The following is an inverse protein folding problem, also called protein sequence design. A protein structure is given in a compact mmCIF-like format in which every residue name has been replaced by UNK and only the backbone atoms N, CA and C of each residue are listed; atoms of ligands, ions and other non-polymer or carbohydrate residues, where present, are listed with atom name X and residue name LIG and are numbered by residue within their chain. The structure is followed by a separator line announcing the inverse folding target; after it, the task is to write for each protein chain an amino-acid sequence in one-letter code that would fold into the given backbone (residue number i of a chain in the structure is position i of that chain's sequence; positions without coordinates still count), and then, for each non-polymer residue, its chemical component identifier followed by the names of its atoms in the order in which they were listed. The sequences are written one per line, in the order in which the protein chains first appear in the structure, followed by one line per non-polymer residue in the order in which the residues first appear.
data_IF_473258318200
#
_entry.id   IF_473258318200
#
_cell.length_a   1.000
_cell.length_b   1.000
_cell.length_c   1.000
_cell.angle_alpha   90.00
_cell.angle_beta   90.00
_cell.angle_gamma   90.00
#
_symmetry.space_group_name_H-M   'P 1'
#
loop_
_entity.id
_entity.type
_entity.pdbx_description
1 polymer ?
#
# COMPACT_ATOMS: atom_id res chain seq x y z
N UNK A 1 -8.93 17.32 4.22
CA UNK A 1 -9.74 17.09 3.13
C UNK A 1 -10.57 15.74 3.73
N UNK A 2 -11.96 15.80 3.74
CA UNK A 2 -12.31 14.37 4.50
C UNK A 2 -13.23 13.56 2.84
N UNK A 3 -13.03 12.25 2.87
CA UNK A 3 -13.67 11.42 2.33
C UNK A 3 -15.25 11.85 2.03
N UNK A 4 -15.63 11.73 0.71
CA UNK A 4 -16.97 11.82 0.18
C UNK A 4 -17.69 10.76 0.76
N UNK A 5 -19.37 10.50 0.93
CA UNK A 5 -19.48 9.22 0.79
C UNK A 5 -19.57 8.34 -0.29
N UNK A 6 -19.53 9.12 -1.58
CA UNK A 6 -19.19 8.46 -2.79
C UNK A 6 -17.51 7.89 -3.00
N UNK A 7 -16.65 8.44 -2.42
CA UNK A 7 -15.41 8.01 -2.31
C UNK A 7 -15.10 7.23 -1.51
N UNK A 8 -16.06 6.88 -0.09
CA UNK A 8 -15.84 6.27 0.62
C UNK A 8 -16.45 4.52 0.49
N UNK A 9 -17.55 4.91 -0.26
CA UNK A 9 -18.05 3.46 -0.85
C UNK A 9 -17.11 2.59 -1.93
N UNK A 10 -16.94 3.49 -2.71
CA UNK A 10 -15.62 3.26 -3.52
C UNK A 10 -14.51 2.47 -3.08
N UNK A 11 -14.28 2.77 -2.31
CA UNK A 11 -12.65 2.66 -1.60
C UNK A 11 -12.90 0.72 -0.78
N UNK A 12 -14.46 1.14 -0.30
CA UNK A 12 -14.93 -0.40 0.44
C UNK A 12 -15.20 -1.26 -0.34
N UNK A 13 -15.81 -1.09 -1.68
CA UNK A 13 -16.01 -2.09 -2.81
C UNK A 13 -14.48 -2.92 -3.20
N UNK A 14 -13.62 -2.28 -2.91
CA UNK A 14 -12.31 -2.88 -3.78
C UNK A 14 -11.58 -4.38 -3.52
N UNK A 15 -12.08 -5.65 -3.62
CA UNK A 15 -11.76 -6.61 -3.12
C UNK A 15 -10.43 -7.10 -2.82
N UNK A 16 -10.44 -7.40 -1.40
CA UNK A 16 -9.51 -7.88 -0.86
C UNK A 16 -8.45 -9.49 -1.28
N UNK A 17 -8.20 -8.96 -1.78
CA UNK A 17 -7.06 -10.34 -2.92
C UNK A 17 -6.15 -11.44 -1.51
N UNK A 18 -6.08 -10.97 -0.47
CA UNK A 18 -5.99 -11.77 0.52
C UNK A 18 -7.13 -12.52 1.28
N UNK A 19 -8.32 -12.47 1.24
CA UNK A 19 -10.12 -12.69 2.04
C UNK A 19 -10.07 -13.84 0.81
N UNK A 20 -10.28 -15.35 1.22
CA UNK A 20 -10.73 -16.75 0.76
C UNK A 20 -12.51 -16.19 0.44
N UNK A 21 -13.17 -15.53 0.96
CA UNK A 21 -14.65 -15.24 1.08
C UNK A 21 -14.69 -14.41 0.11
N UNK A 22 -13.54 -13.73 -0.17
CA UNK A 22 -13.78 -12.74 -2.13
C UNK A 22 -13.21 -13.73 -2.95
N UNK A 23 -12.95 -14.54 -3.56
CA UNK A 23 -12.72 -15.57 -4.32
C UNK A 23 -11.18 -15.69 -4.56
N UNK A 24 -10.64 -16.65 -4.88
CA UNK A 24 -9.02 -16.92 -5.04
C UNK A 24 -8.39 -16.64 -5.62
N UNK A 25 -6.80 -16.53 -5.21
CA UNK A 25 -5.98 -15.38 -5.72
C UNK A 25 -4.66 -16.04 -5.68
N UNK A 26 -3.67 -15.62 -5.68
CA UNK A 26 -2.32 -16.07 -5.65
C UNK A 26 -1.54 -15.29 -4.55
N UNK A 27 -1.97 -14.38 -3.70
CA UNK A 27 -1.85 -13.66 -2.45
C UNK A 27 -2.33 -14.36 -1.37
N UNK A 28 -3.44 -15.38 -1.43
CA UNK A 28 -3.79 -16.32 0.17
C UNK A 28 -2.95 -17.00 -0.11
N UNK A 29 -2.42 -17.60 -1.70
CA UNK A 29 -1.60 -18.82 -1.34
C UNK A 29 -0.12 -18.87 -1.23
N UNK A 30 0.31 -17.54 -0.97
CA UNK A 30 1.79 -16.64 -0.77
C UNK A 30 1.54 -16.67 0.72
N UNK A 31 0.15 -16.41 1.08
CA UNK A 31 0.21 -15.74 2.42
C UNK A 31 0.04 -17.16 3.49
N UNK A 32 -0.47 -17.97 2.81
CA UNK A 32 -0.68 -19.44 3.24
C UNK A 32 0.84 -20.36 3.15
N UNK A 33 1.35 -20.07 2.63
CA UNK A 33 2.79 -20.35 2.47
C UNK A 33 3.42 -19.49 3.49
N UNK A 34 3.74 -18.06 3.46
CA UNK A 34 4.52 -17.46 5.01
C UNK A 34 3.94 -17.68 5.90
N UNK A 35 2.60 -18.06 6.28
CA UNK A 35 1.74 -18.44 8.10
C UNK A 35 2.17 -19.84 8.13
N UNK A 36 2.56 -20.90 7.45
CA UNK A 36 2.64 -22.15 7.39
C UNK A 36 4.08 -22.62 7.59
N UNK A 37 4.82 -21.77 7.23
CA UNK A 37 6.50 -21.54 7.28
C UNK A 37 6.90 -21.27 8.52
N UNK A 38 5.99 -20.20 9.19
CA UNK A 38 6.70 -19.59 10.48
C UNK A 38 5.49 -20.88 11.68
N UNK A 39 4.32 -21.39 11.02
CA UNK A 39 3.57 -22.20 12.16
C UNK A 39 4.67 -23.30 12.56
N UNK A 40 5.10 -23.85 10.98
CA UNK A 40 6.22 -25.07 11.24
C UNK A 40 8.06 -24.71 12.20
N UNK A 41 7.79 -23.21 12.40
CA UNK A 41 9.31 -22.84 12.47
C UNK A 41 8.56 -22.78 14.40
N UNK A 42 7.92 -22.50 15.05
CA UNK A 42 7.09 -22.28 16.02
C UNK A 42 5.85 -23.12 16.59
N UNK A 43 5.91 -24.52 16.20
CA UNK A 43 5.36 -25.47 16.82
C UNK A 43 4.52 -25.11 17.82
N UNK A 44 4.68 -24.61 18.96
CA UNK A 44 3.91 -24.14 20.47
C UNK A 44 3.55 -23.01 19.68
N UNK A 45 3.42 -21.85 18.78
CA UNK A 45 2.83 -20.72 18.44
C UNK A 45 1.39 -20.99 17.54
N UNK A 46 -0.24 -20.83 18.32
CA UNK A 46 -1.42 -20.95 17.91
C UNK A 46 -1.40 -20.08 17.07
N UNK A 47 -1.63 -19.87 15.28
CA UNK A 47 -2.19 -18.89 14.84
C UNK A 47 -3.20 -18.17 14.67
N UNK A 48 -3.80 -16.78 14.77
CA UNK A 48 -4.76 -16.48 14.50
C UNK A 48 -5.26 -15.41 13.58
N UNK A 49 -5.32 -15.59 12.84
CA UNK A 49 -5.79 -14.79 11.71
C UNK A 49 -7.20 -13.49 12.08
N UNK A 50 -6.90 -12.09 12.00
CA UNK A 50 -7.38 -11.09 12.62
C UNK A 50 -8.12 -10.74 11.34
N UNK A 51 -9.25 -10.46 10.58
CA UNK A 51 -10.11 -9.47 9.69
C UNK A 51 -10.34 -8.57 10.64
N UNK A 52 -10.95 -6.93 10.61
CA UNK A 52 -11.41 -5.90 11.08
C UNK A 52 -12.05 -5.79 9.76
N UNK A 53 -12.89 -5.00 9.64
CA UNK A 53 -13.53 -3.84 9.08
C UNK A 53 -12.03 -2.65 8.89
N UNK A 54 -11.97 -1.79 7.78
CA UNK A 54 -10.83 -0.69 7.55
C UNK A 54 -10.91 0.19 7.87
N UNK A 55 -12.53 1.07 8.41
CA UNK A 55 -12.58 2.17 9.07
C UNK A 55 -12.39 1.81 10.68
N UNK A 56 -11.02 2.37 10.72
CA UNK A 56 -10.43 2.74 12.18
C UNK A 56 -10.54 3.91 13.18
N UNK A 57 -10.32 4.06 14.30
CA UNK A 57 -10.18 5.39 15.07
C UNK A 57 -8.28 5.85 14.50
N UNK A 58 -8.37 7.11 14.90
CA UNK A 58 -6.96 7.70 14.08
C UNK A 58 -5.87 7.27 15.56
N UNK A 59 -6.45 7.09 16.62
CA UNK A 59 -5.38 6.44 18.00
C UNK A 59 -5.56 4.86 17.80
N UNK A 60 -5.97 4.38 16.86
CA UNK A 60 -5.61 2.79 16.73
C UNK A 60 -4.55 2.94 15.58
N UNK A 61 -4.75 3.44 14.66
CA UNK A 61 -3.77 3.87 13.27
C UNK A 61 -2.58 4.03 13.51
N UNK A 62 -2.68 5.31 14.57
CA UNK A 62 -1.69 6.23 14.71
C UNK A 62 -0.71 6.19 15.79
N UNK A 63 -1.27 7.00 16.89
CA UNK A 63 -1.15 7.22 18.12
C UNK A 63 -0.91 6.35 19.44
N UNK A 64 -1.39 5.19 19.55
CA UNK A 64 -0.99 3.83 20.01
C UNK A 64 0.15 2.81 19.59
N UNK A 65 0.27 2.90 18.10
CA UNK A 65 1.87 2.68 17.39
C UNK A 65 3.03 3.70 17.60
N UNK A 66 2.81 4.73 18.31
CA UNK A 66 3.73 5.91 18.59
C UNK A 66 4.12 6.78 17.38
N UNK A 67 3.18 6.96 16.38
CA UNK A 67 3.66 7.66 15.68
C UNK A 67 3.44 9.25 16.04
N UNK A 68 4.39 10.04 15.54
CA UNK A 68 4.49 11.47 15.75
C UNK A 68 3.43 12.17 15.10
N UNK A 69 2.26 13.13 16.21
CA UNK A 69 1.60 13.87 15.61
C UNK A 69 1.69 14.72 14.35
N UNK A 70 2.75 15.04 14.35
CA UNK A 70 3.39 15.96 12.94
C UNK A 70 4.06 14.84 11.88
N UNK A 71 3.92 13.62 12.06
CA UNK A 71 4.51 12.37 10.92
C UNK A 71 3.81 12.86 9.71
N UNK A 72 4.70 12.68 8.88
CA UNK A 72 3.69 13.15 7.48
C UNK A 72 2.78 12.21 7.08
N UNK A 73 3.30 10.99 7.49
CA UNK A 73 1.99 9.93 7.29
C UNK A 73 0.48 10.43 7.76
N UNK A 74 0.81 10.77 8.74
CA UNK A 74 -0.73 11.30 9.17
C UNK A 74 -1.39 12.75 8.23
N UNK A 75 -0.51 13.22 7.28
CA UNK A 75 -1.32 14.03 6.62
C UNK A 75 -2.11 13.96 5.43
N UNK A 76 -3.44 14.38 5.70
CA UNK A 76 -4.28 14.37 4.51
C UNK A 76 -3.58 14.04 3.24
N UNK A 77 -2.94 14.51 2.65
CA UNK A 77 -2.37 14.25 1.31
C UNK A 77 -1.42 12.79 1.18
N UNK A 78 -1.44 12.11 2.20
CA UNK A 78 -1.62 10.13 1.71
C UNK A 78 -2.53 9.49 2.71
N UNK A 79 -3.23 10.38 3.18
CA UNK A 79 -4.32 9.42 3.85
C UNK A 79 -5.72 10.02 4.35
N UNK A 80 -6.49 9.08 4.04
CA UNK A 80 -7.72 8.87 3.88
C UNK A 80 -8.91 8.95 4.93
N UNK A 81 -9.24 10.38 5.23
CA UNK A 81 -9.94 10.45 6.94
C UNK A 81 -10.82 10.71 6.14
N UNK A 82 -12.18 10.16 7.51
CA UNK A 82 -13.85 10.31 7.32
C UNK A 82 -13.85 12.14 8.08
N UNK A 83 -13.16 11.95 9.00
CA UNK A 83 -13.66 13.02 10.35
C UNK A 83 -11.99 13.13 11.20
N UNK A 84 -12.07 14.36 11.87
CA UNK A 84 -10.69 13.96 12.82
C UNK A 84 -9.98 12.78 13.71
N UNK A 85 -11.18 11.76 14.07
CA UNK A 85 -10.80 11.03 14.96
C UNK A 85 -11.00 9.71 14.04
N UNK A 86 -11.46 9.66 13.03
CA UNK A 86 -12.22 8.07 11.76
C UNK A 86 -11.39 7.91 10.46
N UNK A 87 -10.74 6.80 10.36
CA UNK A 87 -10.19 6.99 8.77
C UNK A 87 -10.03 5.54 8.03
N UNK A 88 -9.87 5.10 6.57
CA UNK A 88 -9.66 4.17 6.37
C UNK A 88 -8.16 4.23 7.09
N UNK A 89 -8.08 2.77 7.56
CA UNK A 89 -6.49 2.16 7.76
C UNK A 89 -5.61 2.29 6.81
N UNK A 90 -4.26 3.15 6.99
CA UNK A 90 -3.30 3.52 6.39
C UNK A 90 -2.22 2.34 6.11
N UNK A 91 -2.34 1.23 7.15
CA UNK A 91 -1.51 0.14 7.05
C UNK A 91 -2.36 -1.03 8.01
N UNK A 92 -2.02 -2.27 7.37
CA UNK A 92 -2.69 -3.79 8.83
C UNK A 92 -2.09 -3.24 10.13
N UNK A 93 -1.44 -2.82 10.16
CA UNK A 93 -0.52 -2.52 11.92
C UNK A 93 -1.99 -1.84 12.72
N UNK A 94 -2.61 -1.26 11.89
CA UNK A 94 -3.63 0.12 12.80
C UNK A 94 -4.59 -1.01 13.92
N UNK A 95 -4.57 -2.24 13.28
CA UNK A 95 -5.62 -3.39 13.87
C UNK A 95 -4.77 -4.02 15.04
N UNK A 96 -3.42 -3.78 15.43
CA UNK A 96 -2.64 -4.45 16.47
C UNK A 96 -3.18 -3.77 18.10
N UNK A 97 -3.26 -2.21 18.27
CA UNK A 97 -3.79 -2.11 19.21
C UNK A 97 -5.12 -2.75 20.30
N UNK A 98 -5.65 -2.52 19.15
CA UNK A 98 -7.53 -3.22 19.51
C UNK A 98 -7.27 -5.25 19.88
N UNK A 99 -6.12 -5.85 18.76
CA UNK A 99 -6.02 -6.91 18.73
C UNK A 99 -5.27 -7.05 20.42
N UNK A 100 -3.95 -6.32 20.71
CA UNK A 100 -3.25 -6.55 21.91
C UNK A 100 -3.71 -6.58 23.25
N UNK A 101 -5.27 -5.42 23.10
CA UNK A 101 -5.89 -5.59 24.52
C UNK A 101 -6.43 -6.46 24.61
N UNK A 102 -6.96 -7.67 23.57
CA UNK A 102 -7.66 -8.80 23.51
C UNK A 102 -6.93 -9.66 24.66
N UNK A 103 -5.48 -9.23 24.77
CA UNK A 103 -4.59 -9.52 25.67
C UNK A 103 -4.80 -9.36 27.57
N UNK A 104 -5.17 -8.72 27.36
CA UNK A 104 -5.00 -8.02 28.77
C UNK A 104 -6.49 -8.48 29.99
N UNK A 105 -6.01 -8.83 30.99
CA UNK A 105 -7.01 -9.20 32.23
C UNK A 105 -6.34 -10.79 32.45
N UNK A 106 -7.60 -11.57 32.30
CA UNK A 106 -7.71 -12.79 32.22
C UNK A 106 -6.95 -13.75 31.74
N UNK A 107 -6.37 -13.54 30.49
CA UNK A 107 -5.50 -13.97 29.61
C UNK A 107 -3.76 -13.62 29.90
N UNK A 108 -3.73 -12.72 30.73
CA UNK A 108 -2.08 -12.75 31.58
C UNK A 108 -1.67 -13.52 32.25
N UNK A 109 -2.79 -14.38 32.44
CA UNK A 109 -1.61 -15.47 33.21
C UNK A 109 -2.11 -16.53 32.81
N UNK A 110 -2.32 -17.02 31.31
CA UNK A 110 -2.14 -18.01 30.47
C UNK A 110 -0.28 -17.55 30.03
N UNK A 111 -0.16 -19.01 29.80
CA UNK A 111 1.41 -18.78 28.96
C UNK A 111 0.61 -18.65 27.10
N UNK A 112 1.14 -17.56 26.83
CA UNK A 112 0.45 -17.35 25.04
C UNK A 112 1.90 -17.27 24.58
N UNK A 113 1.75 -18.10 23.14
CA UNK A 113 2.75 -17.65 22.01
C UNK A 113 1.64 -18.17 20.91
N UNK A 114 1.10 -16.84 20.36
CA UNK A 114 0.58 -16.30 18.96
C UNK A 114 1.16 -15.51 18.21
N UNK A 115 1.04 -16.15 16.86
CA UNK A 115 0.93 -16.16 15.78
C UNK A 115 -0.21 -14.99 15.23
N UNK A 116 -0.10 -13.44 15.23
CA UNK A 116 -1.34 -12.67 15.31
C UNK A 116 -1.16 -12.61 13.68
N UNK A 117 -2.18 -12.91 12.58
CA UNK A 117 -1.65 -12.66 11.23
C UNK A 117 -3.25 -11.29 10.84
N UNK A 118 -2.97 -10.47 10.48
CA UNK A 118 -3.69 -9.13 10.04
C UNK A 118 -3.58 -8.72 8.58
N UNK A 119 -4.51 -9.64 7.79
CA UNK A 119 -3.94 -9.69 6.53
C UNK A 119 -5.63 -8.74 5.67
N UNK A 120 -4.94 -7.90 4.86
CA UNK A 120 -6.04 -6.73 4.15
C UNK A 120 -5.35 -5.70 3.54
N UNK A 121 -6.76 -5.06 2.94
CA UNK A 121 -5.85 -3.63 2.74
C UNK A 121 -5.62 -2.58 3.39
N UNK A 122 -4.84 -1.95 3.09
CA UNK A 122 -4.77 -0.70 3.54
C UNK A 122 -4.89 0.74 2.31
N UNK A 123 -5.57 1.58 2.76
CA UNK A 123 -5.69 3.03 1.97
C UNK A 123 -5.12 4.10 1.76
N UNK A 124 -4.50 4.20 1.06
CA UNK A 124 -3.46 5.35 0.89
C UNK A 124 -3.77 6.57 -0.38
N UNK A 125 -3.26 7.65 -0.41
CA UNK A 125 -3.22 8.51 -1.46
C UNK A 125 -1.95 8.06 -2.28
N UNK A 126 -1.64 8.01 -3.39
CA UNK A 126 -0.83 7.62 -4.49
C UNK A 126 -0.75 7.91 -5.92
N UNK A 127 0.79 7.93 -6.25
CA UNK A 127 1.09 8.00 -8.13
C UNK A 127 0.35 6.80 -8.30
N UNK A 128 -0.06 7.56 -9.77
CA UNK A 128 -0.27 5.95 -10.75
C UNK A 128 0.67 5.97 -12.06
N UNK A 129 1.64 4.57 -11.37
CA UNK A 129 2.30 3.71 -11.91
C UNK A 129 2.08 2.40 -12.03
N UNK A 130 3.35 1.71 -12.34
CA UNK A 130 3.37 0.00 -12.39
C UNK A 130 3.59 -0.28 -11.30
N UNK A 131 3.70 0.32 -10.17
CA UNK A 131 4.03 -0.08 -8.57
C UNK A 131 3.31 0.08 -7.71
N UNK A 132 2.40 1.04 -8.19
CA UNK A 132 1.85 2.14 -7.46
C UNK A 132 0.56 1.87 -7.01
N UNK A 133 -0.71 1.70 -5.98
CA UNK A 133 -2.24 1.74 -5.72
C UNK A 133 -2.25 2.14 -4.38
N UNK A 134 -3.69 3.06 -4.67
CA UNK A 134 -4.36 3.96 -3.79
C UNK A 134 -4.54 2.26 -2.26
N UNK A 135 -4.88 1.04 -3.17
CA UNK A 135 -5.33 0.43 -1.73
C UNK A 135 -4.82 -0.86 -2.06
N UNK A 136 -3.25 -0.58 -1.51
CA UNK A 136 -2.55 -1.88 -1.16
C UNK A 136 -2.82 -2.97 -0.59
N UNK A 137 -2.71 -4.19 -0.48
CA UNK A 137 -2.62 -5.39 -0.14
C UNK A 137 -1.27 -5.49 1.14
N UNK A 138 -2.02 -5.49 2.22
CA UNK A 138 -0.72 -5.97 3.40
C UNK A 138 -1.00 -6.99 4.11
N UNK A 139 0.18 -7.65 4.85
CA UNK A 139 -0.11 -8.39 6.28
C UNK A 139 0.97 -7.97 6.62
N UNK A 140 0.19 -7.91 8.18
CA UNK A 140 1.21 -7.79 9.18
C UNK A 140 1.37 -8.92 9.66
N UNK A 141 2.43 -9.75 10.85
CA UNK A 141 2.75 -11.23 10.88
C UNK A 141 3.32 -10.55 12.34
N UNK A 142 2.54 -10.74 13.51
CA UNK A 142 3.04 -10.21 14.88
C UNK A 142 3.31 -11.93 15.82
N UNK A 143 4.27 -11.99 15.97
CA UNK A 143 4.41 -13.10 16.82
C UNK A 143 4.26 -12.64 18.89
N UNK A 144 3.66 -12.70 19.26
CA UNK A 144 3.45 -12.35 21.00
C UNK A 144 3.52 -13.63 21.30
N UNK A 145 4.60 -13.16 22.67
CA UNK A 145 4.87 -14.00 23.65
C UNK A 145 4.33 -13.82 25.56
N UNK A 146 4.18 -14.43 26.02
CA UNK A 146 4.49 -14.31 27.58
C UNK A 146 5.73 -15.24 28.31
N UNK A 147 6.32 -14.18 29.07
CA UNK A 147 7.58 -15.36 29.43
C UNK A 147 8.58 -14.77 28.97
N UNK A 148 9.59 -15.38 28.00
CA UNK A 148 10.80 -15.38 27.73
C UNK A 148 10.84 -14.12 26.85
N UNK A 149 11.74 -13.65 27.00
CA UNK A 149 12.15 -12.60 25.69
C UNK A 149 12.36 -13.15 24.36
N UNK A 150 11.88 -12.08 23.87
CA UNK A 150 12.45 -12.50 22.20
C UNK A 150 13.58 -11.38 21.81
N UNK A 151 13.98 -11.31 21.06
CA UNK A 151 15.78 -11.15 20.78
C UNK A 151 16.10 -11.21 19.35
N UNK A 152 16.62 -10.46 18.99
CA UNK A 152 16.85 -9.78 17.58
C UNK A 152 17.30 -11.51 16.57
N UNK A 153 17.70 -12.55 17.18
CA UNK A 153 18.02 -13.42 16.58
C UNK A 153 16.37 -14.34 16.19
N UNK A 154 15.62 -14.11 16.66
CA UNK A 154 14.09 -14.21 16.34
C UNK A 154 13.77 -13.96 15.51
N UNK A 155 14.18 -12.18 15.51
CA UNK A 155 13.67 -11.70 14.21
C UNK A 155 14.39 -11.85 13.35
N UNK A 156 15.95 -12.58 12.90
CA UNK A 156 16.23 -12.90 11.76
C UNK A 156 15.43 -13.80 11.49
N UNK A 157 15.64 -15.05 12.35
CA UNK A 157 14.79 -16.36 11.76
C UNK A 157 13.87 -15.74 11.26
N UNK A 158 13.04 -15.24 11.81
CA UNK A 158 11.34 -14.69 11.26
C UNK A 158 11.80 -14.37 9.55
N UNK A 159 12.00 -13.41 9.38
CA UNK A 159 12.69 -12.69 8.30
C UNK A 159 13.41 -14.11 7.25
N UNK A 160 14.24 -15.06 7.49
CA UNK A 160 14.75 -16.17 7.26
C UNK A 160 13.43 -16.95 6.37
N UNK A 161 12.44 -17.47 6.79
CA UNK A 161 11.43 -17.92 6.80
C UNK A 161 10.35 -17.67 6.19
N UNK A 162 9.84 -16.10 6.41
CA UNK A 162 9.01 -15.32 5.62
C UNK A 162 9.89 -14.72 3.97
N UNK A 163 11.20 -14.65 3.33
CA UNK A 163 11.91 -14.34 2.75
C UNK A 163 11.90 -15.96 1.65
N UNK A 164 12.03 -16.90 2.57
CA UNK A 164 12.39 -18.30 1.58
C UNK A 164 10.78 -18.98 1.32
N UNK A 165 10.06 -18.71 1.91
CA UNK A 165 8.45 -19.07 1.75
C UNK A 165 8.04 -18.03 0.30
N UNK A 166 8.68 -16.78 0.38
CA UNK A 166 8.02 -15.96 -0.63
C UNK A 166 9.02 -16.01 -1.85
N UNK A 167 10.31 -15.99 -1.68
CA UNK A 167 11.46 -16.17 -2.89
C UNK A 167 11.92 -17.05 -2.60
N UNK A 168 11.76 -18.73 -2.95
CA UNK A 168 12.94 -19.43 -2.75
C UNK A 168 14.38 -19.23 -2.80
N UNK A 169 15.25 -19.12 -2.07
CA UNK A 169 16.78 -19.13 -2.37
C UNK A 169 17.43 -18.09 -2.75
N UNK A 170 16.68 -16.56 -2.86
CA UNK A 170 16.71 -15.70 -2.80
C UNK A 170 17.74 -14.68 -1.83
N UNK A 171 19.14 -14.03 -2.29
CA UNK A 171 19.64 -13.15 -1.26
C UNK A 171 19.02 -12.05 -0.56
N UNK A 172 18.91 -11.71 0.80
CA UNK A 172 18.16 -11.14 1.41
C UNK A 172 18.97 -10.34 2.51
N UNK A 173 18.84 -8.91 3.07
CA UNK A 173 19.46 -8.00 3.77
C UNK A 173 18.81 -7.21 4.78
N UNK A 174 18.85 -7.31 5.88
CA UNK A 174 18.16 -6.38 7.19
C UNK A 174 19.21 -5.51 7.15
N UNK A 175 18.69 -4.31 6.91
CA UNK A 175 19.02 -2.81 6.88
C UNK A 175 18.60 -2.05 7.67
N UNK A 176 19.12 -1.28 9.33
CA UNK A 176 18.45 -0.85 9.87
C UNK A 176 17.46 0.41 9.68
N UNK A 177 16.18 0.46 10.60
CA UNK A 177 14.98 1.23 10.34
C UNK A 177 14.47 1.72 11.25
N UNK A 178 14.55 3.01 11.44
CA UNK A 178 13.59 3.57 12.37
C UNK A 178 12.04 3.46 12.27
N UNK A 179 11.00 2.19 13.07
CA UNK A 179 9.47 2.44 12.98
C UNK A 179 8.98 2.51 14.48
N UNK A 180 8.13 3.51 14.39
CA UNK A 180 7.57 3.97 15.93
C UNK A 180 6.90 3.06 16.70
N UNK A 181 6.20 2.03 16.15
CA UNK A 181 6.14 0.73 17.15
C UNK A 181 7.11 -0.62 17.36
N UNK A 182 7.82 -0.18 16.82
CA UNK A 182 9.39 -1.37 17.14
C UNK A 182 10.44 -1.03 17.88
N UNK A 183 11.15 -1.72 18.50
CA UNK A 183 12.71 -1.87 18.65
C UNK A 183 13.45 -2.68 18.04
N UNK A 184 14.58 -2.09 17.73
CA UNK A 184 15.36 -2.54 16.71
C UNK A 184 15.17 -2.76 15.39
N UNK A 185 13.99 -1.99 14.82
CA UNK A 185 13.46 -2.32 13.66
C UNK A 185 14.43 -2.47 12.36
N UNK A 186 14.10 -2.97 11.27
CA UNK A 186 14.97 -3.12 9.94
C UNK A 186 13.90 -3.39 9.00
N UNK A 187 14.41 -2.38 7.67
CA UNK A 187 13.81 -3.07 6.63
C UNK A 187 14.47 -4.03 6.09
N UNK A 188 13.55 -5.32 5.42
CA UNK A 188 14.66 -6.34 4.83
C UNK A 188 14.00 -5.99 3.46
N UNK A 189 15.14 -6.07 2.79
CA UNK A 189 15.90 -5.82 0.95
C UNK A 189 15.67 -7.63 0.61
N UNK A 190 15.30 -7.89 -0.40
CA UNK A 190 15.80 -9.07 -1.70
C UNK A 190 15.79 -8.38 -2.83
N UNK A 191 17.12 -9.62 -3.13
CA UNK A 191 17.83 -9.46 -4.36
C UNK A 191 17.13 -9.18 -5.18
N UNK A 192 16.52 -8.97 -6.44
CA UNK A 192 15.98 -9.37 -7.67
C UNK A 192 16.09 -9.18 -9.02
N UNK A 193 16.68 -9.47 -9.81
CA UNK A 193 17.03 -9.29 -11.37
C UNK A 193 18.49 -8.17 -11.29
N UNK A 194 18.93 -8.39 -10.14
CA UNK A 194 20.56 -7.55 -9.94
C UNK A 194 20.34 -6.71 -9.11
N UNK A 195 19.13 -5.77 -8.54
CA UNK A 195 18.86 -4.63 -7.63
C UNK A 195 18.01 -5.50 -6.45
N UNK A 196 18.72 -4.57 -5.40
CA UNK A 196 17.67 -4.40 -3.87
C UNK A 196 16.72 -4.05 -4.20
N UNK A 197 15.73 -4.65 -3.43
CA UNK A 197 14.17 -4.05 -3.08
C UNK A 197 13.48 -4.53 -2.03
N UNK A 198 13.48 -3.38 -1.53
CA UNK A 198 12.08 -3.60 -0.32
C UNK A 198 10.96 -4.32 -0.56
N UNK A 199 11.22 -5.55 0.36
CA UNK A 199 10.03 -6.39 0.67
C UNK A 199 8.90 -6.31 2.19
N UNK A 200 10.00 -6.24 3.21
CA UNK A 200 8.74 -5.51 4.18
C UNK A 200 9.98 -5.16 5.09
N UNK A 201 9.29 -4.53 6.52
CA UNK A 201 9.58 -3.87 7.60
C UNK A 201 9.02 -4.36 8.45
N UNK A 202 10.39 -4.63 9.78
CA UNK A 202 10.11 -5.57 10.89
C UNK A 202 11.46 -4.78 11.86
N UNK A 203 10.73 -5.64 13.55
CA UNK A 203 11.40 -5.35 14.66
C UNK A 203 10.91 -6.02 15.84
N UNK A 204 11.43 -5.81 17.22
CA UNK A 204 11.16 -6.48 18.09
C UNK A 204 9.75 -5.36 18.43
N UNK A 205 8.37 -5.85 19.15
CA UNK A 205 7.58 -4.69 19.56
C UNK A 205 7.84 -3.85 20.41
N UNK A 206 7.88 -2.54 20.33
CA UNK A 206 8.01 -1.56 21.06
C UNK A 206 7.12 -1.61 22.75
N UNK A 207 7.92 -1.67 23.94
CA UNK A 207 7.43 -1.79 25.18
C UNK A 207 6.23 -0.56 25.44
N UNK A 208 6.02 0.59 24.58
CA UNK A 208 5.07 1.48 24.71
C UNK A 208 3.86 1.01 23.86
N UNK A 209 3.94 0.23 23.05
CA UNK A 209 2.42 -0.82 22.31
C UNK A 209 2.23 -1.70 23.66
N UNK A 210 2.99 -2.00 23.98
CA UNK A 210 2.29 -3.23 25.01
C UNK A 210 1.62 -2.91 26.24
N UNK A 211 2.72 -1.70 26.72
CA UNK A 211 1.63 -0.93 28.01
C UNK A 211 0.23 0.18 27.32
N UNK A 212 0.56 0.06 26.12
CA UNK A 212 -0.14 0.81 25.52
C UNK A 212 -2.34 -0.02 25.45
N UNK A 213 -1.74 -1.15 25.35
CA UNK A 213 -2.71 -2.22 25.77
C UNK A 213 -2.61 -2.86 26.71
N UNK A 214 -2.21 -2.80 27.70
CA UNK A 214 -2.21 -2.93 29.70
C UNK A 214 -1.67 -4.31 29.45
N UNK A 215 -0.37 -4.77 28.72
CA UNK A 215 -0.01 -5.78 28.68
C UNK A 215 1.71 -4.94 29.12
N UNK A 216 2.43 -6.36 30.67
CA UNK A 216 3.53 -5.49 30.90
C UNK A 216 4.69 -5.89 29.90
N UNK A 217 5.75 -5.00 29.78
CA UNK A 217 6.62 -5.78 28.35
C UNK A 217 7.59 -5.81 29.39
N UNK A 218 8.03 -6.70 30.75
CA UNK A 218 8.54 -7.34 31.69
C UNK A 218 8.01 -8.71 31.48
N UNK A 219 6.80 -9.37 31.07
CA UNK A 219 6.16 -10.30 31.24
C UNK A 219 5.75 -10.63 29.45
N UNK A 220 6.18 -9.94 28.64
CA UNK A 220 4.74 -9.76 27.44
C UNK A 220 6.59 -9.23 26.32
N UNK A 221 6.75 -10.29 25.12
CA UNK A 221 7.65 -9.82 24.23
C UNK A 221 7.33 -10.11 22.80
N UNK A 222 7.82 -10.11 21.40
CA UNK A 222 7.19 -10.38 20.10
C UNK A 222 7.92 -9.58 19.48
N UNK A 223 7.65 -10.37 18.09
CA UNK A 223 8.53 -9.56 16.62
C UNK A 223 7.12 -9.11 16.17
N UNK A 224 7.42 -8.19 15.19
CA UNK A 224 6.71 -7.85 14.39
C UNK A 224 7.35 -7.67 13.20
N UNK A 225 6.23 -7.59 12.30
CA UNK A 225 6.70 -7.73 10.67
C UNK A 225 5.21 -7.53 9.49
N UNK A 226 5.53 -6.03 8.94
CA UNK A 226 4.67 -5.23 8.34
C UNK A 226 5.35 -6.28 6.29
N UNK A 227 4.69 -6.98 5.47
CA UNK A 227 4.83 -6.92 4.48
C UNK A 227 3.38 -6.52 2.92
N UNK A 228 4.18 -5.74 2.23
CA UNK A 228 3.52 -5.67 1.15
C UNK A 228 2.82 -6.81 0.14
N UNK A 229 1.71 -7.07 0.23
CA UNK A 229 1.36 -8.23 -0.27
C UNK A 229 1.32 -8.27 -1.76
N UNK A 230 0.78 -7.46 -2.90
CA UNK A 230 0.95 -6.95 -3.59
C UNK A 230 2.24 -7.18 -4.91
N UNK A 231 3.42 -6.58 -3.97
CA UNK A 231 4.81 -6.35 -4.01
C UNK A 231 5.79 -7.84 -4.12
N UNK A 232 5.33 -8.65 -2.78
CA UNK A 232 5.25 -9.84 -2.74
C UNK A 232 5.21 -10.68 -4.06
N UNK A 233 3.84 -10.98 -3.98
CA UNK A 233 3.38 -11.61 -5.55
C UNK A 233 3.57 -11.43 -6.58
N UNK A 234 4.24 -9.95 -6.82
CA UNK A 234 4.68 -9.62 -8.05
C UNK A 234 5.96 -9.85 -8.48
N UNK A 235 6.69 -9.87 -6.87
CA UNK A 235 8.06 -10.80 -6.95
C UNK A 235 8.33 -11.81 -7.40
N UNK A 236 7.18 -12.65 -6.98
CA UNK A 236 7.45 -14.60 -6.24
C UNK A 236 6.91 -14.42 -8.06
N UNK A 237 6.15 -14.39 -8.98
CA UNK A 237 5.74 -14.38 -9.95
C UNK A 237 6.25 -13.71 -11.24
N UNK A 238 7.32 -12.69 -10.79
CA UNK A 238 7.88 -11.77 -11.81
C UNK A 238 6.68 -11.28 -12.85
N UNK A 239 5.41 -10.56 -12.01
CA UNK A 239 4.56 -9.69 -12.68
C UNK A 239 5.02 -8.57 -12.95
N UNK A 240 5.23 -7.25 -14.22
CA UNK A 240 5.81 -6.56 -14.21
C UNK A 240 4.92 -5.69 -14.20
N UNK A 241 4.09 -5.56 -13.83
CA UNK A 241 2.68 -4.49 -13.63
C UNK A 241 1.53 -4.74 -12.12
N UNK A 242 1.50 -4.11 -11.31
CA UNK A 242 0.37 -4.09 -10.43
C UNK A 242 -0.78 -4.49 -10.67
N UNK A 243 -1.23 -3.38 -11.92
CA UNK A 243 -2.67 -4.08 -12.42
C UNK A 243 -2.88 -4.98 -13.42
N UNK A 244 -2.07 -6.17 -13.45
CA UNK A 244 -2.09 -7.57 -13.66
C UNK A 244 -2.73 -8.41 -12.61
N UNK A 245 -2.61 -7.76 -11.10
CA UNK A 245 -2.91 -8.37 -10.09
C UNK A 245 -4.28 -8.30 -9.79
N UNK A 246 -5.77 -7.29 -10.45
CA UNK A 246 -7.16 -7.07 -10.46
C UNK A 246 -7.55 -7.42 -11.72
N UNK A 247 -6.76 -7.61 -12.36
CA UNK A 247 -7.18 -7.59 -14.17
C UNK A 247 -8.60 -8.80 -13.67
N UNK A 248 -9.71 -8.37 -14.62
CA UNK A 248 -10.79 -9.54 -14.77
C UNK A 248 -10.56 -9.68 -16.27
N UNK A 249 -9.60 -9.76 -16.82
CA UNK A 249 -9.20 -10.57 -18.57
C UNK A 249 -9.23 -12.05 -17.55
N UNK A 250 -9.83 -13.00 -18.41
CA UNK A 250 -9.81 -14.41 -18.22
C UNK A 250 -8.27 -15.11 -18.54
N UNK A 251 -7.52 -14.60 -19.17
CA UNK A 251 -5.97 -14.79 -19.42
C UNK A 251 -4.92 -14.56 -18.60
N UNK A 252 -5.54 -13.32 -17.73
CA UNK A 252 -4.65 -12.55 -17.07
C UNK A 252 -4.90 -13.31 -15.46
N UNK A 253 -6.51 -13.40 -15.12
CA UNK A 253 -7.16 -13.77 -14.05
C UNK A 253 -6.92 -15.56 -13.59
N UNK A 254 -6.86 -16.28 -14.50
CA UNK A 254 -6.40 -17.76 -14.98
C UNK A 254 -5.00 -17.75 -14.09
N UNK A 255 -3.81 -16.72 -14.22
CA UNK A 255 -2.55 -16.86 -13.73
C UNK A 255 -2.69 -16.68 -12.36
N UNK A 256 -4.05 -15.66 -11.45
CA UNK A 256 -4.13 -15.79 -10.34
C UNK A 256 -4.10 -16.78 -9.13
N UNK A 257 -4.23 -18.51 -9.97
CA UNK A 257 -4.98 -18.83 -9.62
C UNK A 257 -3.39 -19.83 -8.89
N UNK A 258 -2.10 -19.75 -9.00
CA UNK A 258 -1.32 -20.80 -8.41
C UNK A 258 0.10 -19.52 -8.62
N UNK A 259 1.23 -19.98 -7.87
CA UNK A 259 2.41 -19.29 -7.79
C UNK A 259 3.06 -19.57 -9.16
N UNK A 260 2.85 -19.85 -9.96
CA UNK A 260 3.50 -20.48 -11.13
C UNK A 260 4.40 -18.64 -11.82
N UNK A 261 5.38 -19.43 -12.31
CA UNK A 261 6.25 -17.74 -13.05
C UNK A 261 4.65 -16.82 -14.46
N UNK A 262 4.68 -15.55 -14.06
CA UNK A 262 3.92 -15.13 -14.67
C UNK A 262 4.24 -15.26 -16.25
N UNK A 263 3.18 -15.43 -17.10
CA UNK A 263 3.38 -15.69 -18.29
C UNK A 263 2.66 -14.51 -19.24
N UNK A 264 3.64 -13.37 -19.83
CA UNK A 264 3.31 -12.33 -20.04
C UNK A 264 2.18 -12.48 -21.68
N UNK A 265 0.68 -12.04 -21.30
CA UNK A 265 -0.28 -11.50 -22.11
C UNK A 265 0.22 -10.41 -23.13
N UNK A 266 -0.04 -10.39 -24.44
CA UNK A 266 0.08 -9.94 -25.69
C UNK A 266 0.44 -8.24 -25.01
N UNK A 267 1.60 -7.60 -25.62
CA UNK A 267 2.10 -6.31 -24.98
C UNK A 267 1.23 -5.68 -26.26
N UNK A 268 0.52 -5.14 -25.40
CA UNK A 268 -0.58 -4.21 -26.27
C UNK A 268 0.26 -2.49 -26.39
N UNK A 269 0.09 -2.13 -27.64
CA UNK A 269 0.99 -0.47 -27.87
C UNK A 269 0.13 0.57 -27.00
N UNK A 270 1.02 1.04 -26.16
CA UNK A 270 0.94 2.54 -25.14
C UNK A 270 0.63 2.69 -26.02
N UNK A 271 -0.52 4.61 -25.58
CA UNK A 271 -0.18 5.63 -26.42
C UNK A 271 0.23 6.86 -25.26
N UNK A 272 1.22 7.38 -25.62
CA UNK A 272 1.77 8.68 -24.70
C UNK A 272 0.82 10.13 -25.14
N UNK A 273 0.57 10.45 -23.61
CA UNK A 273 -0.12 12.14 -24.02
C UNK A 273 0.84 13.01 -23.07
N UNK A 274 0.91 14.40 -23.69
CA UNK A 274 1.96 15.34 -22.77
C UNK A 274 0.55 16.39 -22.41
N UNK A 275 0.28 16.98 -21.18
CA UNK A 275 -0.57 17.48 -20.69
C UNK A 275 0.29 19.01 -20.26
N UNK A 276 -0.36 20.08 -20.23
CA UNK A 276 0.01 21.64 -19.67
C UNK A 276 -1.13 21.44 -18.87
N UNK A 277 -1.18 21.56 -17.74
CA UNK A 277 -2.24 21.50 -16.53
C UNK A 277 -2.21 22.85 -15.34
N UNK A 278 -2.99 23.24 -14.85
CA UNK A 278 -2.67 24.20 -14.00
C UNK A 278 -3.40 23.96 -12.51
N UNK A 279 -2.32 23.63 -12.06
CA UNK A 279 -2.74 22.74 -10.01
C UNK A 279 -2.52 24.11 -9.44
N UNK A 280 -3.26 23.85 -8.11
CA UNK A 280 -2.67 25.00 -7.00
C UNK A 280 -0.88 24.18 -6.51
N UNK A 281 -0.72 25.00 -6.06
CA UNK A 281 0.85 25.38 -5.27
C UNK A 281 1.61 24.08 -4.78
N UNK A 282 0.34 23.73 -3.72
CA UNK A 282 0.86 22.56 -2.69
C UNK A 282 -0.06 21.84 -3.08
N UNK A 283 -0.43 21.02 -4.35
CA UNK A 283 -0.86 19.64 -4.67
C UNK A 283 0.27 19.14 -4.88
N UNK A 284 0.96 18.19 -4.58
CA UNK A 284 1.77 16.82 -4.40
C UNK A 284 1.31 16.23 -5.69
N UNK A 285 2.58 14.66 -6.07
CA UNK A 285 1.90 13.65 -7.47
C UNK A 285 1.09 12.81 -6.55
N UNK A 286 0.83 12.55 -5.04
CA UNK A 286 0.03 11.97 -4.69
C UNK A 286 -1.54 11.72 -4.56
N UNK A 287 -1.91 13.69 -4.34
CA UNK A 287 -2.90 13.83 -4.24
C UNK A 287 -3.51 14.13 -5.80
N UNK A 288 -2.26 14.23 -6.92
CA UNK A 288 -2.66 14.51 -8.27
C UNK A 288 -3.37 12.84 -8.62
N UNK A 289 -2.78 11.98 -8.46
CA UNK A 289 -2.71 10.77 -8.65
C UNK A 289 -4.10 10.10 -7.87
N UNK A 290 -4.34 10.22 -7.12
CA UNK A 290 -5.97 10.39 -6.15
C UNK A 290 -6.66 10.89 -6.80
N UNK A 291 -6.35 11.85 -7.22
CA UNK A 291 -7.44 12.89 -8.39
C UNK A 291 -7.95 12.16 -9.11
N UNK A 292 -6.97 12.08 -10.26
CA UNK A 292 -7.18 10.96 -11.41
C UNK A 292 -7.78 9.70 -10.83
N UNK A 293 -7.39 9.08 -10.06
CA UNK A 293 -8.20 7.80 -9.80
C UNK A 293 -9.63 7.70 -9.34
N UNK A 294 -9.89 8.80 -8.62
CA UNK A 294 -11.51 9.24 -8.43
C UNK A 294 -11.90 9.59 -9.46
N UNK A 295 -11.76 10.76 -10.26
CA UNK A 295 -12.14 11.10 -11.81
C UNK A 295 -12.33 9.69 -12.53
N UNK A 296 -11.62 8.43 -12.82
CA UNK A 296 -11.76 7.79 -13.63
C UNK A 296 -12.45 6.31 -13.35
N UNK A 297 -12.36 6.38 -12.27
CA UNK A 297 -12.45 4.92 -11.26
C UNK A 297 -12.38 3.76 -11.62
N UNK A 298 -12.70 2.71 -12.24
CA UNK A 298 -12.80 1.80 -13.42
C UNK A 298 -11.87 1.75 -14.44
N UNK A 299 -12.06 2.88 -14.70
CA UNK A 299 -11.30 3.37 -16.15
C UNK A 299 -10.00 3.82 -15.71
N UNK A 300 -9.20 3.85 -14.78
CA UNK A 300 -7.95 4.14 -14.18
C UNK A 300 -7.31 2.93 -14.45
N UNK A 301 -7.53 1.86 -14.52
CA UNK A 301 -7.25 0.43 -15.13
C UNK A 301 -6.33 0.60 -16.49
N UNK A 302 -6.99 1.35 -17.23
CA UNK A 302 -6.73 1.76 -18.77
C UNK A 302 -5.21 2.69 -18.31
N UNK A 303 -4.97 3.48 -17.43
CA UNK A 303 -3.93 4.03 -17.28
C UNK A 303 -2.42 3.30 -16.61
N UNK A 304 -1.62 3.55 -17.60
CA UNK A 304 -0.13 2.67 -16.93
C UNK A 304 0.42 3.80 -16.06
N UNK A 305 0.52 5.20 -16.34
CA UNK A 305 1.24 6.17 -15.31
C UNK A 305 0.79 7.45 -15.88
N UNK A 306 0.64 8.33 -15.18
CA UNK A 306 0.53 9.80 -14.60
C UNK A 306 1.97 10.10 -14.29
N UNK A 307 2.68 11.01 -14.56
CA UNK A 307 3.83 11.26 -14.28
C UNK A 307 4.22 13.09 -14.40
N UNK A 308 4.23 14.10 -13.13
CA UNK A 308 4.47 15.16 -13.23
C UNK A 308 5.81 15.23 -13.97
N UNK A 309 6.10 15.85 -14.94
CA UNK A 309 7.77 16.15 -15.55
C UNK A 309 8.37 17.20 -15.19
N UNK A 310 7.50 18.28 -15.16
CA UNK A 310 8.01 19.56 -14.48
C UNK A 310 6.53 20.22 -13.72
N UNK A 311 7.40 21.62 -13.11
CA UNK A 311 6.64 22.24 -12.23
C UNK A 311 7.24 23.41 -12.32
N UNK A 312 6.14 24.66 -13.10
CA UNK A 312 6.47 25.79 -13.16
C UNK A 312 5.80 26.98 -12.10
N UNK A 313 6.02 27.80 -11.30
CA UNK A 313 5.24 27.95 -10.20
C UNK A 313 5.16 29.59 -10.95
N UNK A 314 3.45 30.10 -11.03
CA UNK A 314 3.42 31.54 -11.20
C UNK A 314 3.76 32.70 -11.51
N UNK A 315 4.93 32.71 -10.55
CA UNK A 315 6.14 33.68 -10.62
C UNK A 315 7.33 33.70 -11.66
N UNK A 316 7.39 32.45 -11.88
CA UNK A 316 8.58 31.75 -13.10
C UNK A 316 8.05 31.41 -14.45
N UNK A 317 6.73 31.72 -14.78
CA UNK A 317 6.32 31.52 -15.99
C UNK A 317 6.30 32.71 -16.72
N UNK A 318 7.17 32.65 -17.84
CA UNK A 318 7.09 33.94 -18.89
C UNK A 318 5.83 34.00 -19.00
N UNK A 319 5.43 35.72 -19.23
CA UNK A 319 4.15 36.53 -19.06
C UNK A 319 2.66 35.79 -20.50
N UNK A 320 3.53 35.68 -21.60
CA UNK A 320 2.71 34.78 -22.87
C UNK A 320 2.14 33.92 -22.07
N UNK A 321 2.83 32.77 -21.31
CA UNK A 321 2.10 31.73 -21.10
C UNK A 321 1.50 31.41 -19.80
N UNK A 322 1.70 32.48 -18.52
CA UNK A 322 0.25 33.22 -18.18
C UNK A 322 -0.57 33.44 -18.55
N UNK A 323 -0.71 34.57 -19.40
CA UNK A 323 -1.49 35.06 -20.33
C UNK A 323 -2.55 34.11 -20.68
N UNK A 324 -1.57 33.07 -21.44
CA UNK A 324 -2.49 32.38 -21.91
C UNK A 324 -3.21 31.15 -21.34
N UNK A 325 -2.81 30.96 -20.42
CA UNK A 325 -3.16 29.63 -19.25
C UNK A 325 -4.20 30.52 -18.54
N UNK A 326 -4.43 31.88 -18.50
CA UNK A 326 -4.78 32.82 -17.26
C UNK A 326 -4.64 32.63 -15.76
N UNK A 327 -3.30 32.29 -15.86
CA UNK A 327 -3.05 31.86 -14.23
C UNK A 327 -3.05 32.99 -13.66
N UNK A 328 -2.78 32.57 -12.04
CA UNK A 328 -3.06 33.49 -11.19
C UNK A 328 -2.00 33.04 -9.88
N UNK A 329 -1.60 34.10 -9.30
CA UNK A 329 -0.71 33.65 -7.69
C UNK A 329 -1.25 32.92 -7.04
N UNK A 330 -0.85 31.79 -6.58
CA UNK A 330 -0.79 30.75 -5.90
C UNK A 330 -0.95 29.27 -7.12
N UNK A 331 -0.70 29.07 -7.98
CA UNK A 331 -0.92 27.96 -9.17
C UNK A 331 0.30 28.32 -9.25
N UNK A 332 0.15 26.45 -9.80
CA UNK A 332 1.48 26.18 -10.84
C UNK A 332 1.09 25.77 -11.87
N UNK A 333 1.75 25.78 -13.30
CA UNK A 333 1.91 25.01 -14.23
C UNK A 333 2.85 23.20 -14.22
N UNK A 334 1.99 22.45 -14.05
CA UNK A 334 2.61 21.65 -14.45
C UNK A 334 2.32 20.63 -15.77
N UNK A 335 3.38 20.08 -16.43
CA UNK A 335 3.66 18.78 -16.97
C UNK A 335 3.56 17.82 -16.90
N UNK A 336 2.37 16.85 -17.16
CA UNK A 336 2.24 15.80 -17.00
C UNK A 336 2.43 14.86 -17.81
N UNK A 337 3.11 13.87 -17.95
CA UNK A 337 3.16 12.41 -18.82
C UNK A 337 2.01 11.71 -19.09
N UNK A 338 0.97 11.51 -19.43
CA UNK A 338 0.08 10.59 -19.33
C UNK A 338 0.17 9.38 -20.43
N UNK A 339 0.53 8.04 -19.81
CA UNK A 339 0.57 6.88 -20.70
C UNK A 339 -0.76 5.55 -20.79
N UNK A 340 -1.48 5.63 -21.78
CA UNK A 340 -2.33 4.89 -21.69
C UNK A 340 -1.80 3.50 -22.41
N UNK A 341 -2.47 2.60 -21.47
CA UNK A 341 -2.50 1.18 -22.00
C UNK A 341 -2.82 0.12 -21.31
N UNK A 342 -4.33 0.47 -21.62
CA UNK A 342 -5.21 -1.11 -20.99
C UNK A 342 -4.36 -2.76 -21.01
N UNK A 343 -4.95 -3.36 -20.47
CA UNK A 343 -4.23 -4.68 -20.26
C UNK A 343 -4.72 -5.83 -21.67
N UNK A 344 -5.97 -5.60 -22.21
CA UNK A 344 -6.99 -6.00 -22.51
C UNK A 344 -6.79 -6.01 -24.03
N UNK A 345 -7.12 -4.78 -24.31
CA UNK A 345 -7.40 -4.19 -25.54
C UNK A 345 -6.70 -3.02 -26.09
N UNK A 346 -6.24 -3.07 -27.63
CA UNK A 346 -5.28 -2.01 -28.18
C UNK A 346 -7.01 -0.66 -28.14
N UNK A 347 -6.13 0.61 -28.13
CA UNK A 347 -6.96 1.83 -27.58
C UNK A 347 -6.78 2.71 -29.33
N UNK A 348 -7.97 2.76 -29.72
CA UNK A 348 -7.76 4.27 -30.33
C UNK A 348 -7.41 5.63 -30.14
N UNK A 349 -7.03 6.23 -31.09
CA UNK A 349 -6.11 7.41 -31.07
C UNK A 349 -7.84 8.36 -30.31
N UNK A 350 -8.66 7.91 -30.72
CA UNK A 350 -9.89 9.16 -29.85
C UNK A 350 -10.42 8.01 -28.78
N UNK A 351 -10.10 7.38 -28.40
CA UNK A 351 -10.37 7.05 -27.43
C UNK A 351 -9.01 6.89 -26.20
N UNK A 352 -7.88 7.66 -26.75
CA UNK A 352 -6.93 7.76 -25.61
C UNK A 352 -7.16 9.20 -25.46
N UNK A 353 -7.41 9.87 -26.36
CA UNK A 353 -8.13 11.54 -26.38
C UNK A 353 -9.20 11.27 -25.38
N UNK A 354 -10.22 10.82 -25.45
CA UNK A 354 -11.05 10.90 -25.01
C UNK A 354 -10.34 10.71 -22.96
N UNK A 355 -9.97 9.42 -22.79
CA UNK A 355 -8.72 9.53 -21.29
C UNK A 355 -8.50 10.45 -21.09
N UNK A 356 -7.33 11.21 -22.05
CA UNK A 356 -6.78 12.16 -21.44
C UNK A 356 -7.50 13.37 -21.36
N UNK A 357 -8.77 13.49 -21.83
CA UNK A 357 -9.62 14.71 -21.80
C UNK A 357 -9.93 14.79 -20.20
N UNK A 358 -10.44 13.20 -19.89
CA UNK A 358 -11.11 13.26 -18.31
C UNK A 358 -9.89 13.60 -17.75
N UNK A 359 -8.63 12.96 -17.70
CA UNK A 359 -7.85 12.90 -17.09
C UNK A 359 -7.28 14.47 -16.39
N UNK A 360 -7.43 15.52 -17.94
CA UNK A 360 -7.06 16.98 -17.74
C UNK A 360 -8.70 17.50 -17.27
N UNK A 361 -9.44 17.66 -17.45
CA UNK A 361 -10.95 17.92 -16.62
C UNK A 361 -10.37 17.58 -15.04
N UNK A 362 -9.85 16.23 -14.78
CA UNK A 362 -10.00 15.83 -13.05
C UNK A 362 -9.05 16.95 -12.52
N UNK A 363 -7.77 17.06 -12.93
CA UNK A 363 -6.80 17.59 -12.47
C UNK A 363 -6.35 18.98 -12.89
N UNK A 364 -7.28 19.85 -13.97
CA UNK A 364 -6.92 21.07 -14.61
C UNK A 364 -7.57 21.91 -13.70
N UNK A 365 -7.03 23.12 -12.74
CA UNK A 365 -8.14 24.07 -12.39
C UNK A 365 -8.03 25.60 -12.79
N UNK A 366 -7.33 25.59 -13.58
CA UNK A 366 -7.22 26.61 -14.47
C UNK A 366 -8.39 27.39 -15.28
N UNK A 367 -8.47 27.78 -15.88
CA UNK A 367 -9.84 28.90 -16.37
C UNK A 367 -9.86 28.36 -17.82
N UNK A 368 -8.82 28.23 -18.23
CA UNK A 368 -8.61 28.06 -19.78
C UNK A 368 -8.65 25.93 -20.03
N UNK A 369 -9.35 25.75 -20.83
CA UNK A 369 -9.72 24.38 -20.91
C UNK A 369 -9.04 23.97 -22.69
N UNK A 370 -7.94 22.79 -22.50
CA UNK A 370 -7.09 23.06 -23.74
C UNK A 370 -7.58 21.12 -23.53
N UNK A 371 -8.63 20.97 -24.49
CA UNK A 371 -8.53 20.20 -24.93
C UNK A 371 -8.73 19.06 -26.16
N UNK A 372 -8.28 18.13 -26.19
CA UNK A 372 -7.86 17.37 -27.69
C UNK A 372 -8.67 16.49 -28.46
#
# INVERSE_FOLDING_TARGET
MYLTPAQLARALNVRDLTDPAQGPHAAQLLLDAVVGALAAAWPSATVRIVRTPPVVAVTDNYDLLGYDPADVTRDARYTRYLSPTTMLRSHTSADIPATLRGYSGAREQLSIDDLIVLPGLAYRRDVVDRIHVGEPQQVDLWRLRSGADTVGRDLRDMVAHVVEAILPGASWRMVPARHPYTRDGAQVDVRHSGDWLELAECGLIADHVLRGAGLDPHRWSGLALGLGMDRAVMLRKGIPDIRYLRSGDPRIAAQMDDLTPWRPVSALPSIRRDLSVVIADDTDDETLGDTVRAALGERTADIESVRVTARTRYADLPDRARERLAMTPGQTNALVRLVVRPLTRTLTAAEANALRNDVYRAIHIGPVAELA
#
